data_IF_323468875883
#
_entry.id   IF_323468875883
#
_cell.length_a   1.000
_cell.length_b   1.000
_cell.length_c   1.000
_cell.angle_alpha   90.00
_cell.angle_beta   90.00
_cell.angle_gamma   90.00
#
_symmetry.space_group_name_H-M   'P 1'
#
loop_
_entity.id
_entity.type
_entity.pdbx_description
1 polymer ?
#
# COMPACT_ATOMS: atom_id res chain seq x y z
N UNK A 1 -16.37 -4.97 -27.43
CA UNK A 1 -17.25 -5.23 -25.75
C UNK A 1 -17.26 -3.79 -25.50
N UNK A 2 -18.36 -3.29 -25.59
CA UNK A 2 -18.31 -2.18 -25.05
C UNK A 2 -18.63 -1.88 -23.76
N UNK A 3 -17.74 -1.88 -22.46
CA UNK A 3 -18.17 -2.06 -21.15
C UNK A 3 -19.50 -0.90 -21.40
N UNK A 4 -20.57 -1.17 -20.27
CA UNK A 4 -21.52 -0.39 -20.13
C UNK A 4 -21.13 0.65 -18.99
N UNK A 5 -20.96 2.23 -18.85
CA UNK A 5 -20.06 2.62 -17.59
C UNK A 5 -21.37 2.76 -16.81
N UNK A 6 -21.51 1.73 -16.08
CA UNK A 6 -22.19 1.73 -14.54
C UNK A 6 -21.97 1.97 -13.30
N UNK A 7 -20.71 2.25 -13.79
CA UNK A 7 -20.14 2.59 -12.06
C UNK A 7 -20.53 3.98 -11.79
N UNK A 8 -21.06 4.62 -10.83
CA UNK A 8 -21.59 5.73 -10.35
C UNK A 8 -20.34 6.39 -9.69
N UNK A 9 -20.13 7.68 -9.50
CA UNK A 9 -19.47 8.03 -8.96
C UNK A 9 -18.92 7.49 -7.41
N UNK A 10 -20.35 7.80 -6.27
CA UNK A 10 -20.23 6.93 -5.66
C UNK A 10 -19.59 5.63 -5.33
N UNK A 11 -19.93 4.91 -5.99
CA UNK A 11 -19.11 3.53 -6.68
C UNK A 11 -17.66 3.38 -6.49
N UNK A 12 -17.20 4.39 -7.20
CA UNK A 12 -16.16 4.33 -7.38
C UNK A 12 -14.97 4.95 -6.15
N UNK A 13 -15.50 5.97 -5.70
CA UNK A 13 -15.35 6.53 -4.12
C UNK A 13 -15.27 5.97 -3.45
N UNK A 14 -16.20 4.60 -2.91
CA UNK A 14 -16.42 3.32 -2.10
C UNK A 14 -15.44 2.68 -2.45
N UNK A 15 -14.79 2.54 -3.97
CA UNK A 15 -14.07 1.20 -4.09
C UNK A 15 -12.60 1.70 -3.56
N UNK A 16 -12.12 3.19 -3.94
CA UNK A 16 -11.06 3.62 -3.98
C UNK A 16 -10.84 3.52 -2.27
N UNK A 17 -12.37 4.07 -1.44
CA UNK A 17 -11.40 3.71 -0.05
C UNK A 17 -11.36 2.84 0.59
N UNK A 18 -11.72 1.94 0.38
CA UNK A 18 -11.85 0.57 0.51
C UNK A 18 -10.39 -0.36 -0.09
N UNK A 19 -10.11 0.02 -0.74
CA UNK A 19 -8.75 -0.03 -1.59
C UNK A 19 -7.03 0.69 -0.46
N UNK A 20 -7.68 1.77 -0.15
CA UNK A 20 -6.64 2.85 0.63
C UNK A 20 -6.73 2.10 2.02
N UNK A 21 -8.14 1.88 2.65
CA UNK A 21 -7.76 1.74 3.91
C UNK A 21 -8.01 0.42 4.26
N UNK A 22 -6.76 -0.24 4.46
CA UNK A 22 -6.38 -1.68 4.64
C UNK A 22 -5.66 -1.45 5.65
N UNK A 23 -5.41 -2.76 6.59
CA UNK A 23 -4.76 -3.12 8.01
C UNK A 23 -3.53 -2.63 8.03
N UNK A 24 -2.63 -1.97 7.29
CA UNK A 24 -1.78 -0.96 7.13
C UNK A 24 -1.59 -0.27 8.33
N UNK A 25 -2.83 0.70 8.47
CA UNK A 25 -3.26 1.74 9.91
C UNK A 25 -2.54 0.58 10.80
N UNK A 26 -3.44 -0.24 11.21
CA UNK A 26 -3.11 -0.96 12.46
C UNK A 26 -1.46 -1.80 12.44
N UNK A 27 -1.04 -2.08 11.51
CA UNK A 27 0.34 -2.21 11.63
C UNK A 27 1.25 -1.63 11.82
N UNK A 28 1.25 -0.60 11.25
CA UNK A 28 2.47 0.73 10.64
C UNK A 28 2.65 1.40 11.81
N UNK A 29 1.17 2.27 12.73
CA UNK A 29 0.82 2.50 13.93
C UNK A 29 1.46 1.91 14.94
N UNK A 30 0.97 0.57 15.20
CA UNK A 30 1.53 -0.26 16.22
C UNK A 30 3.22 -0.82 16.45
N UNK A 31 3.60 -0.65 15.08
CA UNK A 31 4.95 -1.03 15.29
C UNK A 31 6.06 0.46 15.49
N UNK A 32 5.33 1.77 15.36
CA UNK A 32 5.65 3.68 15.22
C UNK A 32 5.82 3.53 16.65
N UNK A 33 4.12 3.08 17.80
CA UNK A 33 4.29 3.34 18.79
C UNK A 33 5.15 2.64 19.87
N UNK A 34 5.44 1.60 19.67
CA UNK A 34 6.93 0.60 20.20
C UNK A 34 7.94 1.24 20.35
N UNK A 35 8.46 2.30 19.32
CA UNK A 35 9.72 2.50 19.01
C UNK A 35 9.83 4.26 19.21
N UNK A 36 8.65 4.65 19.37
CA UNK A 36 8.48 6.05 19.69
C UNK A 36 8.02 6.48 21.46
N UNK A 37 8.77 7.33 22.16
CA UNK A 37 7.77 7.30 23.49
C UNK A 37 6.78 8.40 23.94
N UNK A 38 6.74 9.05 22.50
CA UNK A 38 5.41 10.36 22.35
C UNK A 38 4.64 9.79 21.09
N UNK A 39 3.23 9.37 21.61
CA UNK A 39 2.31 9.14 20.62
C UNK A 39 1.70 10.60 19.74
N UNK A 40 2.23 11.60 20.17
CA UNK A 40 1.74 13.09 19.44
C UNK A 40 2.51 13.08 18.36
N UNK A 41 3.73 12.84 18.20
CA UNK A 41 4.80 12.59 16.93
C UNK A 41 4.12 11.52 16.20
N UNK A 42 3.80 10.63 16.66
CA UNK A 42 2.95 10.05 15.47
C UNK A 42 1.68 10.27 14.84
N UNK A 43 0.67 11.37 15.23
CA UNK A 43 -0.05 11.86 15.01
C UNK A 43 0.14 13.22 14.03
N UNK A 44 1.33 13.73 14.24
CA UNK A 44 1.79 14.85 13.10
C UNK A 44 2.64 14.29 12.35
N UNK A 45 3.13 13.04 11.97
CA UNK A 45 3.24 12.07 11.23
C UNK A 45 2.17 11.69 10.09
N UNK A 46 1.19 11.43 11.03
CA UNK A 46 0.06 11.14 10.13
C UNK A 46 -1.02 12.26 9.37
N UNK A 47 -0.66 13.45 10.38
CA UNK A 47 -1.21 14.57 9.29
C UNK A 47 -0.45 15.11 8.30
N UNK A 48 0.76 15.16 8.42
CA UNK A 48 1.81 15.04 7.67
C UNK A 48 1.89 14.80 6.47
N UNK A 49 1.25 13.41 6.27
CA UNK A 49 1.11 11.92 5.27
C UNK A 49 0.09 12.32 4.82
N UNK A 50 -1.05 13.15 5.41
CA UNK A 50 -2.29 12.95 4.84
C UNK A 50 -2.10 14.66 4.07
N UNK A 51 -2.03 15.53 4.42
CA UNK A 51 -1.52 16.86 3.57
C UNK A 51 -0.57 16.14 2.41
N UNK A 52 0.39 15.12 2.37
CA UNK A 52 1.13 14.75 1.22
C UNK A 52 0.49 14.12 0.28
N UNK A 53 -0.48 13.25 0.86
CA UNK A 53 -1.38 12.53 0.17
C UNK A 53 -2.12 13.06 -0.70
N UNK A 54 -2.80 13.89 -0.37
CA UNK A 54 -3.96 14.93 -0.56
C UNK A 54 -3.37 16.28 -1.95
N UNK A 55 -2.11 16.77 -1.77
CA UNK A 55 -1.39 17.39 -2.34
C UNK A 55 -0.80 16.31 -3.87
N UNK A 56 -0.99 15.13 -3.60
CA UNK A 56 -0.25 14.02 -4.34
C UNK A 56 -1.92 13.64 -5.15
N UNK A 57 -2.65 13.55 -4.75
CA UNK A 57 -4.10 13.17 -5.09
C UNK A 57 -4.51 14.54 -6.52
N UNK A 58 -4.53 15.41 -5.85
CA UNK A 58 -5.05 16.49 -6.50
C UNK A 58 -3.85 17.04 -7.86
N UNK A 59 -2.62 16.19 -7.78
CA UNK A 59 -1.61 16.05 -8.96
C UNK A 59 -2.29 15.34 -9.86
N UNK A 60 -2.21 14.07 -9.68
CA UNK A 60 -2.84 13.14 -10.44
C UNK A 60 -4.34 13.28 -10.90
N UNK A 61 -5.19 14.51 -10.10
CA UNK A 61 -6.23 14.66 -10.86
C UNK A 61 -6.52 15.36 -11.79
N UNK A 62 -5.29 16.69 -11.53
CA UNK A 62 -5.06 17.46 -13.14
C UNK A 62 -4.65 16.64 -14.24
N UNK A 63 -3.56 15.79 -14.10
CA UNK A 63 -3.49 14.63 -15.47
C UNK A 63 -4.71 13.81 -15.68
N UNK A 64 -5.43 13.27 -14.81
CA UNK A 64 -6.53 12.28 -14.99
C UNK A 64 -7.57 13.52 -15.64
N UNK A 65 -8.03 14.71 -15.88
CA UNK A 65 -8.44 15.99 -16.67
C UNK A 65 -7.88 16.03 -18.08
N UNK A 66 -6.58 16.03 -17.89
CA UNK A 66 -6.08 16.40 -19.34
C UNK A 66 -6.15 15.28 -20.44
N UNK A 67 -6.14 14.04 -19.49
CA UNK A 67 -6.45 12.89 -20.83
C UNK A 67 -8.10 11.82 -20.39
N UNK A 68 -9.05 12.19 -20.49
CA UNK A 68 -10.27 11.19 -20.22
C UNK A 68 -10.42 10.27 -21.17
N UNK A 69 -9.37 9.06 -20.94
CA UNK A 69 -9.08 7.61 -21.47
C UNK A 69 -9.25 6.97 -20.02
N UNK A 70 -9.92 5.94 -20.55
CA UNK A 70 -10.48 5.08 -19.66
C UNK A 70 -9.40 3.60 -19.55
N UNK A 71 -7.91 4.03 -19.52
CA UNK A 71 -6.42 3.27 -19.56
C UNK A 71 -5.98 3.40 -18.24
N UNK A 72 -5.85 4.18 -17.27
CA UNK A 72 -5.60 4.55 -16.17
C UNK A 72 -3.60 5.24 -16.41
N UNK A 73 -2.96 5.20 -15.28
CA UNK A 73 -1.31 5.25 -15.73
C UNK A 73 -0.87 4.99 -17.19
N UNK A 74 -1.44 3.56 -17.33
CA UNK A 74 -0.56 3.11 -18.92
C UNK A 74 -0.73 4.19 -20.00
N UNK A 75 -2.16 4.94 -20.02
CA UNK A 75 -2.63 5.94 -21.04
C UNK A 75 -1.88 7.04 -21.31
N UNK A 76 -2.00 7.65 -19.58
CA UNK A 76 -1.41 8.66 -19.20
C UNK A 76 0.53 8.73 -20.00
N UNK A 77 1.00 7.37 -19.50
CA UNK A 77 2.60 7.53 -20.08
C UNK A 77 2.95 7.24 -21.33
N UNK A 78 1.96 6.76 -22.10
CA UNK A 78 1.91 6.32 -23.72
C UNK A 78 1.75 7.79 -24.47
N UNK A 79 0.62 8.68 -23.74
CA UNK A 79 0.78 9.56 -24.34
C UNK A 79 1.81 11.14 -24.13
N UNK A 80 2.44 11.16 -22.91
CA UNK A 80 3.68 11.84 -22.71
C UNK A 80 4.88 11.18 -22.79
N UNK A 81 5.42 9.80 -23.16
CA UNK A 81 6.56 9.43 -23.22
C UNK A 81 6.49 7.97 -24.19
N UNK A 82 8.01 7.97 -25.14
CA UNK A 82 7.59 7.47 -26.17
C UNK A 82 7.28 5.94 -25.75
N UNK A 83 5.99 5.13 -26.59
CA UNK A 83 5.70 3.76 -26.56
C UNK A 83 6.47 2.99 -25.35
N UNK A 84 8.17 2.51 -24.87
CA UNK A 84 9.04 2.30 -24.58
C UNK A 84 8.76 2.50 -23.30
N UNK A 85 8.69 3.78 -23.30
CA UNK A 85 9.04 4.01 -21.54
C UNK A 85 7.59 3.55 -21.19
N UNK A 86 6.80 3.78 -21.78
CA UNK A 86 5.12 3.34 -21.21
C UNK A 86 5.02 1.76 -21.03
N UNK A 87 5.37 0.97 -21.99
CA UNK A 87 5.88 -0.92 -21.37
C UNK A 87 6.70 -0.96 -20.37
N UNK A 88 7.93 -0.19 -20.21
CA UNK A 88 8.63 -0.40 -19.56
C UNK A 88 8.38 -0.13 -17.76
N UNK A 89 7.57 1.09 -18.05
CA UNK A 89 7.16 1.20 -16.46
C UNK A 89 5.91 0.69 -16.50
N UNK A 90 5.18 -0.50 -17.22
CA UNK A 90 4.08 -1.36 -16.79
C UNK A 90 5.00 -2.59 -16.68
N UNK A 91 5.69 -3.15 -17.33
CA UNK A 91 6.83 -4.25 -16.90
C UNK A 91 7.14 -3.93 -15.36
N UNK A 92 7.91 -3.06 -14.93
CA UNK A 92 8.41 -2.29 -13.29
C UNK A 92 7.47 -2.87 -12.82
N UNK A 93 5.83 -1.68 -12.86
CA UNK A 93 4.77 -1.68 -12.00
C UNK A 93 4.46 -3.31 -11.39
N UNK A 94 4.05 -4.15 -12.72
CA UNK A 94 4.08 -5.59 -12.80
C UNK A 94 4.87 -6.36 -11.63
N UNK A 95 6.66 -6.59 -12.23
CA UNK A 95 7.18 -7.09 -11.54
C UNK A 95 7.52 -6.59 -10.13
N UNK A 96 7.57 -5.12 -9.83
CA UNK A 96 7.90 -4.93 -8.51
C UNK A 96 6.49 -4.81 -7.54
N UNK A 97 5.44 -4.95 -8.22
CA UNK A 97 3.93 -5.11 -6.83
C UNK A 97 3.96 -6.76 -6.55
N UNK A 98 4.30 -7.71 -7.44
CA UNK A 98 3.62 -9.02 -7.33
C UNK A 98 5.13 -9.44 -6.69
N UNK A 99 6.28 -8.91 -7.18
CA UNK A 99 7.49 -9.43 -6.29
C UNK A 99 7.78 -8.51 -4.68
N UNK A 100 7.46 -7.25 -4.67
CA UNK A 100 7.20 -6.36 -3.27
C UNK A 100 6.11 -7.37 -2.51
N UNK A 101 5.08 -7.41 -2.79
CA UNK A 101 3.87 -8.26 -2.13
C UNK A 101 4.16 -10.21 -1.53
N UNK A 102 4.98 -10.52 -2.62
CA UNK A 102 5.64 -11.73 -2.22
C UNK A 102 6.68 -11.78 -1.29
N UNK A 103 7.56 -10.68 -1.10
CA UNK A 103 8.48 -10.36 -0.39
C UNK A 103 7.94 -10.17 1.14
N UNK A 104 7.15 -9.05 0.83
CA UNK A 104 6.25 -8.83 2.54
C UNK A 104 6.37 -10.08 3.25
N UNK A 105 5.36 -10.55 3.07
CA UNK A 105 4.13 -12.19 3.03
C UNK A 105 4.86 -12.89 3.59
N UNK A 106 6.34 -13.10 3.27
CA UNK A 106 7.47 -14.09 3.31
C UNK A 106 8.09 -13.51 4.62
N UNK A 107 8.68 -11.95 4.65
CA UNK A 107 8.79 -11.57 5.95
C UNK A 107 8.64 -11.93 7.03
N UNK A 108 6.82 -11.59 6.89
CA UNK A 108 5.92 -11.47 7.83
C UNK A 108 5.94 -12.74 8.50
N UNK A 109 5.41 -13.76 7.51
CA UNK A 109 5.72 -15.46 7.99
C UNK A 109 7.15 -15.77 8.26
N UNK A 110 8.72 -15.45 8.26
CA UNK A 110 9.67 -15.82 8.69
C UNK A 110 9.40 -15.25 10.31
N UNK A 111 9.23 -14.03 10.25
CA UNK A 111 9.12 -13.36 12.05
C UNK A 111 8.42 -14.06 12.28
N UNK A 112 7.01 -14.29 12.19
CA UNK A 112 6.15 -15.11 13.12
C UNK A 112 6.63 -16.59 13.56
N UNK A 113 7.09 -17.06 12.69
CA UNK A 113 7.34 -18.66 13.13
C UNK A 113 8.77 -18.65 13.99
N UNK A 114 9.78 -17.40 13.92
CA UNK A 114 11.38 -17.14 14.61
C UNK A 114 10.26 -16.83 16.23
N UNK A 115 9.05 -15.95 16.21
CA UNK A 115 8.65 -15.52 17.13
C UNK A 115 8.07 -16.79 18.41
N UNK A 116 7.32 -17.43 17.77
CA UNK A 116 6.86 -18.45 18.19
C UNK A 116 7.68 -20.08 18.07
N UNK A 117 8.88 -20.11 17.78
CA UNK A 117 9.74 -21.18 17.58
C UNK A 117 10.20 -20.85 19.22
N UNK A 118 10.69 -19.23 19.56
CA UNK A 118 10.98 -19.03 20.44
C UNK A 118 10.35 -18.74 22.07
N UNK A 119 9.15 -18.85 21.74
CA UNK A 119 8.66 -18.94 22.91
C UNK A 119 8.00 -19.77 23.43
N UNK A 120 8.04 -21.23 22.22
CA UNK A 120 7.82 -22.35 22.72
C UNK A 120 9.07 -22.72 23.23
N UNK A 121 9.89 -22.72 23.05
CA UNK A 121 11.40 -22.91 23.66
C UNK A 121 11.76 -22.32 24.96
N UNK A 122 11.47 -21.34 25.65
CA UNK A 122 11.44 -20.66 26.42
C UNK A 122 9.79 -21.30 27.64
N UNK A 123 8.63 -21.91 26.72
CA UNK A 123 8.01 -22.46 27.61
C UNK A 123 8.20 -23.84 28.15
N UNK A 124 8.80 -24.54 27.14
CA UNK A 124 9.12 -25.63 27.60
C UNK A 124 10.60 -25.94 28.62
N UNK A 125 11.42 -24.47 28.19
CA UNK A 125 12.72 -24.86 29.29
C UNK A 125 12.56 -24.25 30.83
N UNK A 126 10.97 -23.50 30.75
CA UNK A 126 10.30 -23.25 32.14
C UNK A 126 9.36 -23.74 32.72
N UNK A 127 8.92 -25.02 31.94
CA UNK A 127 8.06 -26.30 32.41
C UNK A 127 9.07 -27.38 32.99
N UNK A 128 10.62 -27.59 32.66
CA UNK A 128 11.50 -28.75 33.32
C UNK A 128 12.13 -28.12 34.10
N UNK A 129 11.84 -27.25 35.62
CA UNK A 129 12.67 -26.48 36.09
C UNK A 129 11.81 -26.31 37.38
N UNK A 130 10.18 -26.75 37.57
CA UNK A 130 9.61 -26.83 38.22
C UNK A 130 9.24 -28.25 38.83
#
# INVERSE_FOLDING_TARGET
MQLKRSLNLFDSISLMFSSMVGPGIFITTGYILHQVPNPNIVLLAWILGGFLAVAGAMSYAKSASLFPYAGGDYVYLKEAYSPIVAFASGWLSLSINFSASISLSALAFSKSFFLCSIYLGMFIFLNFHS
#
